data_IF_235231472435
#
_entry.id   IF_235231472435
#
_cell.length_a   1.000
_cell.length_b   1.000
_cell.length_c   1.000
_cell.angle_alpha   90.00
_cell.angle_beta   90.00
_cell.angle_gamma   90.00
#
_symmetry.space_group_name_H-M   'P 1'
#
loop_
_entity.id
_entity.type
_entity.pdbx_description
1 polymer ?
#
# COMPACT_ATOMS: atom_id res chain seq x y z
N UNK A 1 15.27 13.35 17.88
CA UNK A 1 14.56 12.94 16.14
C UNK A 1 14.68 11.69 16.12
N UNK A 2 15.18 10.49 16.97
CA UNK A 2 15.43 8.98 16.96
C UNK A 2 14.11 8.32 17.68
N UNK A 3 13.80 9.32 18.83
CA UNK A 3 12.26 8.58 19.38
C UNK A 3 11.46 8.51 18.71
N UNK A 4 11.14 9.83 17.67
CA UNK A 4 10.06 9.76 16.02
C UNK A 4 10.28 8.71 15.32
N UNK A 5 11.55 8.47 15.05
CA UNK A 5 11.63 7.30 14.03
C UNK A 5 11.59 5.93 14.75
N UNK A 6 12.11 5.79 15.79
CA UNK A 6 11.09 4.63 16.51
C UNK A 6 9.80 4.55 16.71
N UNK A 7 9.00 5.32 16.61
CA UNK A 7 7.70 5.51 16.90
C UNK A 7 6.85 4.97 15.31
N UNK A 8 7.46 5.72 14.68
CA UNK A 8 7.13 5.61 13.00
C UNK A 8 7.97 4.02 12.32
N UNK A 9 8.96 3.58 12.97
CA UNK A 9 9.25 2.14 13.15
C UNK A 9 8.20 0.94 13.96
N UNK A 10 7.16 1.45 14.69
CA UNK A 10 6.24 0.38 15.04
C UNK A 10 5.55 -0.37 14.81
N UNK A 11 5.54 -1.97 14.86
CA UNK A 11 4.74 -2.65 13.89
C UNK A 11 3.50 -2.14 13.15
N UNK A 12 2.23 -1.41 14.47
CA UNK A 12 1.35 -0.78 13.80
C UNK A 12 1.53 0.48 12.54
N UNK A 13 2.46 0.94 12.78
CA UNK A 13 2.56 2.52 12.02
C UNK A 13 3.52 1.53 10.61
N UNK A 14 4.34 1.38 10.93
CA UNK A 14 4.71 0.41 9.31
C UNK A 14 3.57 -0.18 8.67
N UNK A 15 2.83 -0.73 9.48
CA UNK A 15 1.78 -1.57 8.86
C UNK A 15 0.52 -0.98 7.95
N UNK A 16 0.09 0.09 8.89
CA UNK A 16 -0.54 1.10 8.17
C UNK A 16 0.03 2.27 6.85
N UNK A 17 0.95 2.72 7.37
CA UNK A 17 1.71 2.98 5.83
C UNK A 17 1.50 2.30 4.41
N UNK A 18 1.95 1.06 4.88
CA UNK A 18 2.52 -0.29 3.96
C UNK A 18 1.34 -0.92 3.28
N UNK A 19 0.06 -0.58 4.21
CA UNK A 19 -1.19 -1.16 3.74
C UNK A 19 -2.08 -0.06 3.20
N UNK A 20 -2.04 1.45 3.57
CA UNK A 20 -2.31 2.53 2.50
C UNK A 20 -1.51 2.80 1.27
N UNK A 21 -0.27 2.28 0.86
CA UNK A 21 0.63 2.74 -0.09
C UNK A 21 0.07 1.09 -1.00
N UNK A 22 -0.07 -0.14 -0.57
CA UNK A 22 -0.86 -1.31 -1.26
C UNK A 22 -1.89 -0.91 -1.92
N UNK A 23 -2.52 -0.76 -1.07
CA UNK A 23 -4.60 -0.13 -1.53
C UNK A 23 -4.27 0.81 -2.00
N UNK A 24 -3.36 1.76 -2.31
CA UNK A 24 -3.90 2.79 -3.01
C UNK A 24 -3.16 1.84 -4.49
N UNK A 25 -2.42 1.87 -4.50
CA UNK A 25 -1.53 1.11 -5.70
C UNK A 25 -2.60 0.07 -6.51
N UNK A 26 -3.46 -1.14 -5.72
CA UNK A 26 -4.41 -1.78 -5.83
C UNK A 26 -5.51 -1.45 -6.93
N UNK A 27 -6.28 -0.44 -5.99
CA UNK A 27 -6.67 1.00 -6.42
C UNK A 27 -6.76 1.78 -7.53
N UNK A 28 -5.75 2.03 -7.75
CA UNK A 28 -4.91 3.05 -9.18
C UNK A 28 -4.93 2.08 -10.47
N UNK A 29 -4.63 0.64 -10.22
CA UNK A 29 -4.30 -0.80 -11.33
C UNK A 29 -5.65 -0.77 -11.21
N UNK A 30 -6.40 -0.95 -10.80
CA UNK A 30 -7.79 -1.40 -11.01
C UNK A 30 -9.27 -0.55 -11.53
N UNK A 31 -8.34 1.16 -11.41
CA UNK A 31 -9.13 2.20 -12.07
C UNK A 31 -8.52 2.95 -13.85
N UNK A 32 -7.24 2.34 -13.70
CA UNK A 32 -6.92 2.26 -15.02
C UNK A 32 -6.79 0.96 -15.87
N UNK A 33 -7.07 0.07 -15.18
CA UNK A 33 -6.90 -1.51 -16.03
C UNK A 33 -8.68 -1.55 -15.32
N UNK A 34 -9.56 -1.58 -15.56
CA UNK A 34 -10.77 -2.64 -15.48
C UNK A 34 -11.21 -4.07 -15.71
N UNK A 35 -11.80 -4.84 -15.23
CA UNK A 35 -12.01 -6.39 -15.19
C UNK A 35 -11.01 -6.98 -15.90
N UNK A 36 -9.97 -7.20 -15.19
CA UNK A 36 -9.05 -7.72 -15.34
C UNK A 36 -8.86 -9.22 -14.45
N UNK A 37 -10.19 -10.06 -15.26
CA UNK A 37 -10.20 -11.41 -15.27
C UNK A 37 -9.54 -12.29 -15.77
N UNK A 38 -8.73 -12.76 -16.36
CA UNK A 38 -7.83 -13.09 -17.24
C UNK A 38 -6.52 -12.28 -17.55
N UNK A 39 -5.02 -12.71 -17.32
CA UNK A 39 -4.15 -11.91 -18.15
C UNK A 39 -3.86 -12.10 -19.99
N UNK A 40 -4.52 -11.21 -20.20
CA UNK A 40 -4.62 -11.48 -21.83
C UNK A 40 -3.36 -10.87 -22.31
N UNK A 41 -2.42 -12.00 -22.51
CA UNK A 41 -1.03 -11.82 -22.66
C UNK A 41 -1.25 -11.63 -24.70
#
# INVERSE_FOLDING_TARGET
>A
MKDLATYLSTAPVIATLWFTLLAGALIEVNRFFPDGLVFSL
#
